data_IF_989587438053
#
_entry.id   IF_989587438053
#
_cell.length_a   1.000
_cell.length_b   1.000
_cell.length_c   1.000
_cell.angle_alpha   90.00
_cell.angle_beta   90.00
_cell.angle_gamma   90.00
#
_symmetry.space_group_name_H-M   'P 1'
#
loop_
_entity.id
_entity.type
_entity.pdbx_description
1 polymer ?
#
# COMPACT_ATOMS: atom_id res chain seq x y z
N UNK A 1 -56.67 32.82 -25.23
CA UNK A 1 -55.24 33.06 -25.10
C UNK A 1 -54.21 31.98 -24.71
N UNK A 2 -53.86 31.01 -25.85
CA UNK A 2 -53.11 29.53 -25.76
C UNK A 2 -52.17 30.14 -25.28
N UNK A 3 -51.23 30.12 -24.59
CA UNK A 3 -49.52 30.27 -24.04
C UNK A 3 -48.92 28.70 -24.25
N UNK A 4 -48.35 28.09 -25.58
CA UNK A 4 -47.59 27.04 -25.54
C UNK A 4 -46.42 27.17 -24.72
N UNK A 5 -46.13 25.86 -23.96
CA UNK A 5 -45.03 25.68 -23.05
C UNK A 5 -43.56 25.83 -23.98
N UNK A 6 -42.86 26.86 -23.57
CA UNK A 6 -41.24 26.77 -24.13
C UNK A 6 -40.73 25.47 -24.52
N UNK A 7 -39.83 24.93 -25.35
CA UNK A 7 -38.85 23.56 -24.90
C UNK A 7 -38.01 23.93 -24.47
N UNK A 8 -38.11 22.81 -23.54
CA UNK A 8 -36.86 23.42 -22.41
C UNK A 8 -35.36 22.74 -22.79
N UNK A 9 -34.42 23.54 -22.93
CA UNK A 9 -33.05 23.16 -23.21
C UNK A 9 -32.62 22.85 -22.79
N UNK A 10 -32.04 21.26 -23.56
CA UNK A 10 -31.04 20.42 -22.85
C UNK A 10 -30.10 20.45 -22.07
N UNK A 11 -29.54 20.91 -20.91
CA UNK A 11 -28.55 20.68 -20.22
C UNK A 11 -27.88 20.45 -20.59
N UNK A 12 -26.30 20.70 -21.23
CA UNK A 12 -25.37 19.77 -21.85
C UNK A 12 -24.95 19.35 -20.44
N UNK A 13 -24.23 18.30 -20.52
CA UNK A 13 -23.53 17.80 -18.54
C UNK A 13 -22.11 18.82 -18.69
N UNK A 14 -21.83 19.29 -17.83
CA UNK A 14 -21.01 20.31 -17.83
C UNK A 14 -19.56 19.62 -17.96
N UNK A 15 -19.12 19.90 -18.69
CA UNK A 15 -17.59 19.62 -19.37
C UNK A 15 -16.78 19.61 -18.06
N UNK A 16 -16.08 18.05 -17.54
CA UNK A 16 -14.49 17.99 -16.31
C UNK A 16 -13.95 19.05 -16.74
N UNK A 17 -13.30 20.00 -15.66
CA UNK A 17 -12.29 20.55 -16.23
C UNK A 17 -10.84 19.84 -16.26
N UNK A 18 -10.13 19.92 -17.44
CA UNK A 18 -8.93 19.34 -18.05
C UNK A 18 -7.98 19.27 -17.05
N UNK A 19 -7.83 19.30 -16.06
CA UNK A 19 -7.68 18.87 -14.85
C UNK A 19 -7.84 17.40 -14.07
N UNK A 20 -9.13 17.83 -13.78
CA UNK A 20 -9.25 16.56 -13.75
C UNK A 20 -9.49 15.19 -14.32
N UNK A 21 -9.86 15.74 -15.64
CA UNK A 21 -9.98 14.58 -16.92
C UNK A 21 -7.86 13.86 -17.04
N UNK A 22 -7.48 15.02 -16.25
CA UNK A 22 -6.05 14.65 -16.62
C UNK A 22 -5.64 13.21 -15.28
N UNK A 23 -6.43 14.09 -14.13
CA UNK A 23 -5.99 12.94 -12.99
C UNK A 23 -7.30 11.75 -12.80
N UNK A 24 -8.26 11.94 -13.71
CA UNK A 24 -9.05 10.89 -13.87
C UNK A 24 -8.26 10.03 -14.57
N UNK A 25 -8.01 10.14 -15.93
CA UNK A 25 -7.14 8.81 -16.64
C UNK A 25 -5.65 9.19 -16.32
N UNK A 26 -5.22 9.08 -15.26
CA UNK A 26 -3.48 8.56 -14.28
C UNK A 26 -4.22 8.19 -13.68
N UNK A 27 -5.75 7.99 -13.12
CA UNK A 27 -5.83 7.23 -11.95
C UNK A 27 -6.35 5.79 -12.55
N UNK A 28 -7.13 6.16 -13.75
CA UNK A 28 -7.57 4.81 -14.50
C UNK A 28 -6.51 3.98 -15.00
N UNK A 29 -5.54 4.69 -15.16
CA UNK A 29 -4.37 3.96 -16.04
C UNK A 29 -3.27 2.79 -14.59
N UNK A 30 -3.58 3.24 -13.26
CA UNK A 30 -3.06 2.97 -12.18
C UNK A 30 -3.92 1.44 -11.78
N UNK A 31 -5.38 1.91 -11.87
CA UNK A 31 -6.29 0.74 -11.33
C UNK A 31 -6.45 -0.06 -12.59
N UNK A 32 -6.07 -0.19 -13.60
CA UNK A 32 -6.55 -1.18 -14.90
C UNK A 32 -4.98 -1.69 -15.00
N UNK A 33 -3.59 -0.97 -14.34
CA UNK A 33 -2.28 -1.97 -14.71
C UNK A 33 -1.89 -2.28 -13.03
N UNK A 34 -2.55 -2.12 -12.08
CA UNK A 34 -2.81 -2.84 -10.80
C UNK A 34 -3.22 -4.33 -11.00
N UNK A 35 -4.69 -4.14 -11.70
CA UNK A 35 -5.27 -5.37 -11.95
C UNK A 35 -4.45 -6.56 -12.82
N UNK A 36 -3.79 -5.80 -14.09
CA UNK A 36 -3.43 -7.02 -14.73
C UNK A 36 -1.60 -7.29 -14.21
N UNK A 37 -1.06 -6.61 -13.71
CA UNK A 37 0.35 -6.73 -12.64
C UNK A 37 -0.19 -7.77 -11.50
N UNK A 38 -1.54 -7.67 -10.83
CA UNK A 38 -1.51 -8.60 -9.95
C UNK A 38 -1.85 -10.05 -10.31
N UNK A 39 -3.01 -9.74 -11.46
CA UNK A 39 -3.03 -11.29 -12.39
C UNK A 39 -1.95 -12.22 -12.83
N UNK A 40 -1.27 -11.03 -13.36
CA UNK A 40 -0.22 -12.05 -14.22
C UNK A 40 1.65 -11.90 -13.98
N UNK A 41 1.57 -10.97 -13.26
CA UNK A 41 3.09 -10.16 -13.00
C UNK A 41 3.35 -9.12 -14.07
N UNK A 42 4.79 -8.01 -13.33
CA UNK A 42 4.95 -7.11 -14.21
C UNK A 42 5.64 -7.73 -15.54
N UNK A 43 6.45 -8.42 -15.58
CA UNK A 43 6.93 -8.87 -17.07
C UNK A 43 6.27 -9.42 -18.21
N UNK A 44 5.01 -9.99 -17.76
CA UNK A 44 4.16 -10.60 -18.85
C UNK A 44 3.23 -9.84 -19.52
N UNK A 45 2.97 -8.66 -18.60
CA UNK A 45 2.36 -7.36 -19.13
C UNK A 45 2.91 -6.65 -20.05
N UNK A 46 2.31 -5.95 -21.45
CA UNK A 46 2.80 -4.86 -21.77
C UNK A 46 1.96 -3.82 -21.77
N UNK A 47 2.78 -2.32 -22.14
CA UNK A 47 2.42 -1.31 -22.17
C UNK A 47 1.21 -0.42 -23.17
N UNK A 48 0.36 -1.84 -23.88
CA UNK A 48 -0.18 -1.58 -25.48
C UNK A 48 -1.42 -2.18 -24.56
N UNK A 49 -1.39 -3.18 -24.22
CA UNK A 49 -2.28 -4.10 -23.57
C UNK A 49 -2.94 -3.24 -22.35
N UNK A 50 -2.13 -2.16 -21.28
CA UNK A 50 -2.58 -1.80 -20.36
C UNK A 50 -3.76 -0.65 -21.11
N UNK A 51 -3.03 -0.04 -21.86
CA UNK A 51 -3.80 1.48 -22.86
C UNK A 51 -5.57 0.72 -23.33
N UNK A 52 -5.17 -0.32 -23.99
CA UNK A 52 -6.34 -1.03 -24.79
C UNK A 52 -7.38 -1.38 -23.42
N UNK A 53 -7.07 -1.77 -22.42
CA UNK A 53 -7.64 -1.86 -21.31
C UNK A 53 -8.17 -1.11 -20.41
N UNK A 54 -7.77 0.11 -20.56
CA UNK A 54 -8.21 1.16 -19.57
C UNK A 54 -9.16 2.04 -20.91
N UNK A 55 -8.82 1.91 -22.29
CA UNK A 55 -9.30 2.50 -23.38
C UNK A 55 -8.82 4.07 -23.79
N UNK A 56 -7.66 4.11 -23.29
CA UNK A 56 -6.76 5.50 -23.45
C UNK A 56 -6.34 5.36 -24.60
N UNK A 57 -5.67 6.43 -25.04
CA UNK A 57 -4.68 6.75 -26.36
C UNK A 57 -3.20 6.27 -25.57
N UNK A 58 -2.12 5.29 -26.73
CA UNK A 58 -0.90 5.48 -26.05
C UNK A 58 -0.62 6.59 -25.72
N UNK A 59 -0.66 8.20 -26.53
CA UNK A 59 -0.04 9.03 -25.83
C UNK A 59 -0.68 10.18 -24.69
N UNK A 60 -1.63 9.24 -24.17
CA UNK A 60 -2.20 9.40 -22.87
C UNK A 60 -1.15 8.83 -21.99
N UNK A 61 -1.00 7.51 -22.39
CA UNK A 61 -0.07 7.14 -21.04
C UNK A 61 1.23 7.63 -21.31
N UNK A 62 2.16 7.85 -21.76
CA UNK A 62 3.27 8.44 -22.36
C UNK A 62 3.24 10.28 -21.49
N UNK A 63 2.57 10.95 -21.67
CA UNK A 63 1.86 11.89 -21.09
C UNK A 63 2.15 12.08 -19.57
N UNK A 64 1.40 10.59 -18.73
CA UNK A 64 1.44 10.50 -17.31
C UNK A 64 2.56 10.12 -17.09
N UNK A 65 3.31 8.97 -17.83
CA UNK A 65 4.34 7.95 -17.21
C UNK A 65 5.23 7.77 -18.17
N UNK A 66 6.31 8.22 -18.22
CA UNK A 66 7.90 7.85 -19.19
C UNK A 66 7.82 6.15 -19.47
N UNK A 67 7.27 5.63 -18.74
CA UNK A 67 6.91 4.00 -18.97
C UNK A 67 6.69 3.22 -18.49
N UNK A 68 6.35 1.78 -18.60
CA UNK A 68 5.87 0.87 -17.64
C UNK A 68 6.69 0.85 -16.40
N UNK A 69 7.50 0.84 -16.77
CA UNK A 69 8.34 0.66 -15.14
C UNK A 69 8.14 2.31 -14.03
N UNK A 70 7.89 3.61 -14.77
CA UNK A 70 7.28 4.07 -13.89
C UNK A 70 6.05 4.09 -13.31
N UNK A 71 4.91 3.54 -14.27
CA UNK A 71 3.54 3.24 -14.15
C UNK A 71 3.72 2.11 -12.83
N UNK A 72 4.11 1.17 -13.24
CA UNK A 72 4.26 0.26 -12.09
C UNK A 72 5.16 1.01 -10.66
N UNK A 73 5.79 1.82 -10.82
CA UNK A 73 5.73 2.43 -9.15
C UNK A 73 4.96 3.16 -8.86
N UNK A 74 4.23 3.59 -9.80
CA UNK A 74 2.95 4.43 -9.30
C UNK A 74 1.69 3.31 -9.00
N UNK A 75 1.88 2.34 -9.11
CA UNK A 75 0.72 1.16 -8.97
C UNK A 75 1.35 0.52 -7.28
N UNK A 76 2.98 0.34 -7.38
CA UNK A 76 3.28 0.75 -5.99
C UNK A 76 3.26 1.04 -4.71
N UNK A 77 2.98 2.04 -5.18
CA UNK A 77 3.28 3.34 -4.43
C UNK A 77 1.46 3.44 -3.64
N UNK A 78 0.59 3.17 -5.03
CA UNK A 78 -0.79 3.22 -4.46
C UNK A 78 -1.24 2.10 -3.34
N UNK A 79 -0.64 0.94 -3.84
CA UNK A 79 -0.99 -0.42 -2.92
C UNK A 79 -0.32 -0.26 -1.78
N UNK A 80 1.14 0.63 -1.42
CA UNK A 80 1.87 0.95 -0.53
C UNK A 80 0.38 2.00 0.81
N UNK A 81 0.50 2.89 0.05
CA UNK A 81 -0.74 3.69 0.13
C UNK A 81 -2.13 2.91 1.11
N UNK A 82 -2.64 2.48 0.08
CA UNK A 82 -3.71 1.41 0.55
C UNK A 82 -3.39 0.42 1.87
N UNK A 83 -2.23 -0.06 2.29
CA UNK A 83 -1.84 -0.70 3.09
C UNK A 83 -1.36 0.03 4.41
N UNK A 84 -1.04 1.23 4.41
CA UNK A 84 -0.74 2.11 5.56
C UNK A 84 -2.20 2.71 6.06
N UNK A 85 -3.37 3.03 5.27
CA UNK A 85 -4.37 3.22 5.76
C UNK A 85 -5.44 1.79 6.22
N UNK A 86 -5.04 0.86 5.55
CA UNK A 86 -5.60 -0.25 6.01
C UNK A 86 -5.20 -0.51 7.84
N UNK A 87 -3.42 -0.39 7.76
CA UNK A 87 -2.58 -1.21 9.10
C UNK A 87 -3.15 0.29 10.07
N UNK A 88 -3.15 1.49 9.83
CA UNK A 88 -3.34 2.69 10.62
C UNK A 88 -4.82 2.77 11.23
N UNK A 89 -6.31 2.23 10.75
CA UNK A 89 -7.58 1.76 10.89
C UNK A 89 -7.38 0.41 11.97
N UNK A 90 -6.93 -0.70 11.61
CA UNK A 90 -6.27 -1.80 12.43
C UNK A 90 -5.56 -1.14 13.85
N UNK A 91 -4.54 -0.44 13.80
CA UNK A 91 -4.12 0.17 14.71
C UNK A 91 -5.06 1.03 16.13
N UNK A 92 -6.11 1.90 15.37
CA UNK A 92 -6.84 3.05 16.22
C UNK A 92 -7.91 2.56 16.65
N UNK A 93 -7.99 1.47 16.66
CA UNK A 93 -8.86 0.00 16.56
C UNK A 93 -8.76 -0.30 18.11
N UNK A 94 -7.54 -0.29 18.59
CA UNK A 94 -6.52 -0.77 19.99
C UNK A 94 -6.85 0.44 21.03
N UNK A 95 -7.63 0.98 21.17
CA UNK A 95 -8.40 1.82 22.60
C UNK A 95 -7.23 2.62 23.55
N UNK A 96 -5.94 2.99 22.81
CA UNK A 96 -5.11 3.80 23.55
C UNK A 96 -4.05 3.26 24.25
N UNK A 97 -3.98 1.94 23.60
CA UNK A 97 -2.92 1.01 23.99
C UNK A 97 -1.24 0.94 22.86
N UNK A 98 -1.12 1.68 23.43
CA UNK A 98 0.37 1.77 22.09
C UNK A 98 1.30 0.90 21.75
N UNK A 99 1.26 0.17 22.87
CA UNK A 99 1.94 -1.41 22.49
C UNK A 99 0.94 -2.35 21.63
N UNK A 100 -0.54 -2.45 21.61
CA UNK A 100 -1.37 -3.28 21.82
C UNK A 100 -1.88 -2.77 19.91
N UNK A 101 -1.54 -1.42 19.85
CA UNK A 101 -1.43 -0.68 18.26
C UNK A 101 -0.52 -1.29 17.64
N UNK A 102 0.34 -1.50 18.05
CA UNK A 102 2.18 -1.89 17.59
C UNK A 102 1.89 -3.54 16.70
N UNK A 103 0.84 -4.11 17.78
CA UNK A 103 0.49 -5.47 17.43
C UNK A 103 -0.06 -5.98 16.29
N UNK A 104 -1.53 -4.89 16.22
CA UNK A 104 -2.64 -5.20 15.44
C UNK A 104 -2.35 -4.62 14.16
N UNK A 105 -1.14 -3.45 14.34
CA UNK A 105 -0.78 -2.93 12.88
C UNK A 105 0.16 -3.82 12.15
N UNK A 106 0.99 -4.53 13.07
CA UNK A 106 1.75 -5.70 12.49
C UNK A 106 1.09 -7.10 12.01
N UNK A 107 -0.10 -7.16 12.88
CA UNK A 107 -0.54 -8.39 12.39
C UNK A 107 -1.71 -8.01 10.93
N UNK A 108 -2.60 -6.52 10.91
CA UNK A 108 -3.02 -6.13 10.21
C UNK A 108 -2.15 -6.27 8.85
N UNK A 109 -0.87 -5.73 8.38
CA UNK A 109 -0.10 -6.29 7.30
C UNK A 109 0.09 -7.56 7.19
N UNK A 110 0.32 -7.92 7.51
CA UNK A 110 0.88 -9.78 7.42
C UNK A 110 -0.86 -10.33 6.80
N UNK A 111 -2.00 -10.16 7.83
CA UNK A 111 -3.31 -10.21 6.76
C UNK A 111 -3.43 -9.69 5.36
N UNK A 112 -3.03 -8.16 5.33
CA UNK A 112 -2.94 -7.73 3.86
C UNK A 112 -1.97 -8.31 3.23
N UNK A 113 -1.03 -8.77 3.47
CA UNK A 113 -0.33 -9.92 2.68
C UNK A 113 -0.24 -11.01 2.09
N UNK A 114 -1.61 -11.38 2.22
CA UNK A 114 -2.44 -12.93 2.19
C UNK A 114 -3.04 -12.29 0.53
N UNK A 115 -3.41 -10.97 0.77
CA UNK A 115 -4.15 -10.84 -0.40
C UNK A 115 -2.98 -10.95 -2.12
N UNK A 116 -3.38 -11.79 -2.80
CA UNK A 116 -2.41 -12.28 -4.25
C UNK A 116 -2.34 -10.73 -5.15
N UNK A 117 -2.57 -10.05 -5.04
CA UNK A 117 -2.45 -8.53 -5.52
C UNK A 117 -1.50 -8.26 -4.61
N UNK A 118 -0.96 -7.88 -3.17
CA UNK A 118 -0.23 -7.53 -2.48
C UNK A 118 1.16 -8.48 -2.52
N UNK A 119 0.85 -9.73 -2.41
CA UNK A 119 2.48 -10.18 -2.58
C UNK A 119 2.89 -10.15 -3.91
N UNK A 120 2.13 -10.30 -5.31
CA UNK A 120 2.85 -10.25 -6.46
C UNK A 120 3.41 -8.94 -6.42
N UNK A 121 2.67 -8.01 -6.51
CA UNK A 121 3.11 -6.48 -6.61
C UNK A 121 3.64 -5.98 -5.66
N UNK A 122 3.88 -5.81 -4.03
CA UNK A 122 4.58 -4.97 -3.57
C UNK A 122 5.73 -6.24 -2.66
N UNK A 123 5.75 -7.34 -2.81
CA UNK A 123 6.73 -8.55 -2.37
C UNK A 123 7.83 -9.11 -3.48
N UNK A 124 6.64 -9.50 -4.56
CA UNK A 124 8.04 -10.20 -5.30
C UNK A 124 8.22 -9.35 -6.48
N UNK A 125 7.47 -8.86 -7.12
CA UNK A 125 7.95 -8.04 -8.44
C UNK A 125 8.63 -6.47 -7.77
N UNK A 126 7.75 -5.89 -7.13
CA UNK A 126 8.70 -4.16 -6.85
C UNK A 126 10.18 -4.55 -6.32
N UNK A 127 10.46 -5.20 -5.28
CA UNK A 127 12.08 -5.49 -5.50
C UNK A 127 12.86 -5.88 -6.17
N UNK A 128 12.09 -6.92 -7.23
CA UNK A 128 13.16 -7.16 -8.37
C UNK A 128 13.36 -6.05 -9.75
N UNK A 129 11.86 -5.41 -9.81
CA UNK A 129 12.22 -4.59 -10.67
C UNK A 129 12.24 -2.90 -10.83
N UNK A 130 12.24 -2.61 -9.23
CA UNK A 130 12.65 -1.20 -8.92
C UNK A 130 14.04 -1.39 -8.23
N UNK A 131 14.49 -2.75 -8.27
CA UNK A 131 15.87 -2.42 -6.96
C UNK A 131 15.41 -2.51 -5.67
N UNK A 132 15.90 -2.69 -4.48
CA UNK A 132 16.11 -3.02 -3.26
C UNK A 132 16.20 -1.09 -2.93
N UNK A 133 17.08 -0.38 -3.39
CA UNK A 133 16.89 0.61 -2.57
C UNK A 133 15.51 1.94 -2.91
N UNK A 134 15.00 1.56 -4.06
CA UNK A 134 13.84 2.13 -4.61
C UNK A 134 12.48 1.56 -4.12
N UNK A 135 12.69 -0.02 -3.66
CA UNK A 135 11.55 -0.30 -2.80
C UNK A 135 11.28 -0.50 -1.35
N UNK A 136 12.50 -0.37 -1.22
CA UNK A 136 12.91 -0.01 0.55
C UNK A 136 12.45 1.71 1.08
N UNK A 137 13.04 3.01 -0.02
CA UNK A 137 12.57 3.99 0.31
C UNK A 137 10.91 4.54 0.17
N UNK A 138 10.60 3.80 -0.75
CA UNK A 138 8.83 3.53 -1.07
C UNK A 138 8.46 3.16 0.24
N UNK A 139 8.57 1.63 0.57
CA UNK A 139 8.02 1.61 1.99
C UNK A 139 8.00 2.29 3.13
N UNK A 140 9.49 2.68 3.16
CA UNK A 140 9.90 3.91 4.54
C UNK A 140 9.28 5.20 4.24
N UNK A 141 8.64 5.49 3.11
CA UNK A 141 8.26 6.87 3.17
C UNK A 141 6.32 6.34 3.10
N UNK A 142 5.80 5.68 3.24
CA UNK A 142 4.58 5.45 3.64
C UNK A 142 4.24 4.99 4.94
N UNK A 143 4.71 3.80 5.78
CA UNK A 143 4.71 3.11 6.90
C UNK A 143 5.89 3.63 7.84
N UNK A 144 6.68 4.51 7.61
CA UNK A 144 7.72 4.52 8.68
C UNK A 144 7.50 5.57 9.94
N UNK A 145 6.98 6.41 9.32
CA UNK A 145 6.26 7.29 10.29
C UNK A 145 5.28 6.96 11.30
N UNK A 146 4.24 5.98 10.87
CA UNK A 146 3.12 5.38 11.31
C UNK A 146 4.11 4.29 12.52
N UNK A 147 4.93 3.44 12.22
CA UNK A 147 5.92 2.83 13.02
C UNK A 147 6.31 3.72 14.12
N UNK A 148 7.13 4.58 13.82
CA UNK A 148 8.07 5.63 14.67
C UNK A 148 6.62 6.04 15.59
N UNK A 149 5.64 6.80 14.93
CA UNK A 149 5.31 7.67 16.19
C UNK A 149 4.36 6.46 17.10
N UNK A 150 4.17 5.33 16.59
CA UNK A 150 3.71 4.26 17.88
C UNK A 150 4.45 3.98 18.83
N UNK A 151 5.91 3.40 18.37
CA UNK A 151 6.56 3.14 19.18
C UNK A 151 7.13 4.61 20.33
N UNK A 152 7.14 5.76 19.70
CA UNK A 152 7.19 6.58 20.78
C UNK A 152 6.20 7.10 21.76
N UNK A 153 4.82 7.09 21.05
CA UNK A 153 3.83 6.49 22.04
C UNK A 153 3.72 5.61 23.19
N UNK A 154 4.07 4.30 22.76
CA UNK A 154 4.87 2.88 23.66
C UNK A 154 5.64 3.35 24.78
N UNK A 155 6.82 4.61 24.52
CA UNK A 155 7.77 4.87 25.78
C UNK A 155 7.75 5.71 26.15
N UNK A 156 6.43 6.38 25.79
CA UNK A 156 5.92 7.94 26.61
C UNK A 156 4.81 7.59 28.07
N UNK A 157 4.15 6.39 27.44
CA UNK A 157 3.50 5.49 28.23
C UNK A 157 4.07 4.44 29.34
N UNK A 158 5.36 4.28 29.15
CA UNK A 158 5.83 3.35 29.86
C UNK A 158 5.92 1.82 29.76
N UNK A 159 5.76 1.86 28.51
CA UNK A 159 5.04 0.51 28.08
C UNK A 159 6.84 -0.50 27.44
N UNK A 160 7.36 0.79 26.65
CA UNK A 160 8.88 0.14 26.08
C UNK A 160 9.78 1.16 27.20
N UNK A 161 10.61 0.84 27.41
CA UNK A 161 12.37 1.22 27.71
C UNK A 161 12.84 2.33 26.98
N UNK A 162 12.68 3.54 27.29
CA UNK A 162 13.08 4.30 26.93
C UNK A 162 14.87 3.95 26.04
N UNK A 163 15.03 4.31 24.60
CA UNK A 163 15.83 4.14 23.61
C UNK A 163 15.56 5.00 22.72
N UNK A 164 16.88 5.06 21.57
CA UNK A 164 16.57 5.96 20.21
C UNK A 164 15.50 5.26 19.10
N UNK A 165 14.36 5.85 19.46
CA UNK A 165 12.81 5.61 18.46
C UNK A 165 13.21 5.54 16.94
N UNK A 166 14.08 6.24 16.50
CA UNK A 166 14.29 5.84 14.87
C UNK A 166 14.85 4.37 14.70
N UNK A 167 16.16 3.91 15.07
CA UNK A 167 16.64 2.67 15.28
C UNK A 167 15.88 1.29 15.35
N UNK A 168 15.00 1.45 16.52
CA UNK A 168 14.30 0.84 16.58
C UNK A 168 13.04 0.61 15.64
N UNK A 169 12.39 1.38 15.56
CA UNK A 169 11.35 1.81 14.49
C UNK A 169 11.97 1.17 12.84
N UNK A 170 13.04 1.46 12.50
CA UNK A 170 13.72 0.43 11.35
C UNK A 170 13.67 -0.87 11.36
N UNK A 171 14.77 -1.19 12.92
CA UNK A 171 14.48 -2.60 13.20
C UNK A 171 12.90 -3.62 12.84
N UNK A 172 11.79 -3.10 14.05
CA UNK A 172 10.47 -3.10 13.65
C UNK A 172 9.83 -3.78 12.36
N UNK A 173 10.02 -2.59 11.59
CA UNK A 173 9.08 -2.76 10.07
C UNK A 173 10.70 -3.51 9.46
N UNK A 174 11.54 -3.32 9.38
CA UNK A 174 12.46 -4.55 8.70
C UNK A 174 11.90 -6.17 9.09
N UNK A 175 12.07 -6.14 10.52
CA UNK A 175 11.30 -7.48 10.70
C UNK A 175 9.74 -7.97 10.36
N UNK A 176 8.96 -7.39 10.57
CA UNK A 176 7.79 -6.90 9.61
C UNK A 176 8.15 -7.51 7.81
N UNK A 177 8.59 -6.35 7.54
CA UNK A 177 8.65 -6.61 6.25
C UNK A 177 9.11 -8.25 5.51
N UNK A 178 10.72 -8.74 6.17
CA UNK A 178 11.07 -9.51 6.31
C UNK A 178 9.94 -11.19 6.42
N UNK A 179 9.25 -11.02 7.31
CA UNK A 179 8.17 -12.26 7.93
C UNK A 179 7.05 -11.81 6.65
N UNK A 180 6.15 -10.92 6.00
CA UNK A 180 5.65 -11.24 4.73
C UNK A 180 6.00 -11.65 3.80
N UNK A 181 7.71 -11.26 3.30
CA UNK A 181 8.27 -11.51 2.35
C UNK A 181 8.05 -12.97 2.57
N UNK A 182 8.36 -13.88 3.72
CA UNK A 182 8.73 -15.54 4.31
C UNK A 182 6.75 -15.55 3.78
N UNK A 183 6.04 -15.56 4.45
CA UNK A 183 4.69 -15.88 4.19
C UNK A 183 4.57 -15.77 2.62
N UNK A 184 4.87 -14.60 1.99
CA UNK A 184 4.81 -14.76 0.52
C UNK A 184 5.29 -15.79 -0.38
N UNK A 185 6.32 -16.26 0.02
CA UNK A 185 6.79 -17.26 -0.32
C UNK A 185 7.04 -18.71 -0.04
N UNK A 186 5.77 -19.20 1.02
CA UNK A 186 6.22 -20.54 1.76
C UNK A 186 5.04 -21.14 0.93
N UNK A 187 5.17 -22.02 0.73
CA UNK A 187 4.51 -23.21 -0.09
C UNK A 187 2.95 -23.20 1.01
N UNK A 188 3.38 -23.35 2.09
CA UNK A 188 1.97 -23.28 3.50
C UNK A 188 1.99 -21.79 3.45
N UNK A 189 1.12 -21.04 3.16
CA UNK A 189 0.93 -19.69 3.43
C UNK A 189 0.33 -19.26 5.01
N UNK A 190 -1.03 -19.88 5.36
CA UNK A 190 -1.27 -20.00 6.13
C UNK A 190 -1.15 -20.79 7.69
N UNK A 191 0.10 -21.32 7.50
CA UNK A 191 0.45 -22.05 8.70
C UNK A 191 2.03 -21.09 8.85
N UNK A 192 2.69 -20.62 7.89
CA UNK A 192 3.39 -19.72 8.03
C UNK A 192 3.63 -18.50 8.83
N UNK A 193 2.17 -18.01 8.14
CA UNK A 193 1.65 -16.53 8.74
C UNK A 193 1.61 -16.76 10.51
N UNK A 194 0.62 -17.61 10.45
CA UNK A 194 0.72 -18.42 11.85
C UNK A 194 1.84 -17.99 12.72
N UNK A 195 2.91 -18.83 12.30
CA UNK A 195 4.32 -18.98 12.72
C UNK A 195 5.21 -17.44 13.10
N UNK A 196 4.53 -16.53 11.72
CA UNK A 196 5.51 -15.09 11.87
C UNK A 196 4.80 -14.48 12.64
N UNK A 197 3.57 -14.55 12.53
CA UNK A 197 2.44 -13.60 13.26
C UNK A 197 2.98 -13.65 15.00
N UNK A 198 3.09 -15.11 15.42
CA UNK A 198 3.46 -15.34 16.85
C UNK A 198 5.09 -14.99 17.31
N UNK A 199 5.42 -15.00 15.98
CA UNK A 199 6.73 -14.31 16.65
C UNK A 199 7.14 -12.79 16.77
N UNK A 200 6.98 -12.41 15.74
CA UNK A 200 6.43 -10.69 15.94
C UNK A 200 5.31 -10.11 16.96
N UNK A 201 4.46 -10.93 17.53
CA UNK A 201 3.59 -11.11 19.25
C UNK A 201 4.81 -10.76 20.67
N UNK A 202 6.12 -12.41 19.88
CA UNK A 202 6.93 -12.16 21.32
C UNK A 202 7.67 -11.57 21.08
N UNK A 203 8.27 -10.85 19.95
CA UNK A 203 9.60 -9.98 20.11
C UNK A 203 9.00 -8.61 20.31
N UNK A 204 7.76 -8.26 19.89
CA UNK A 204 6.78 -7.32 20.57
C UNK A 204 6.84 -7.24 21.87
N UNK A 205 6.54 -8.23 22.71
CA UNK A 205 6.40 -8.70 23.94
C UNK A 205 7.42 -8.32 24.75
N UNK A 206 9.06 -8.55 24.19
CA UNK A 206 10.01 -9.02 24.57
C UNK A 206 10.78 -7.38 24.66
N UNK A 207 10.40 -6.00 23.99
CA UNK A 207 10.70 -4.96 24.11
C UNK A 207 9.84 -4.57 25.81
N UNK A 208 8.93 -5.25 26.61
CA UNK A 208 8.29 -4.40 27.63
C UNK A 208 9.39 -4.33 28.31
N UNK A 209 9.57 -3.06 29.71
CA UNK A 209 10.49 -3.16 31.06
C UNK A 209 10.33 -4.73 31.63
N UNK A 210 11.66 -4.60 31.90
CA UNK A 210 12.15 -5.90 32.40
C UNK A 210 11.61 -5.52 33.97
N UNK A 211 10.91 -6.21 34.93
CA UNK A 211 10.44 -6.18 36.37
C UNK A 211 11.54 -6.21 37.00
#
# INVERSE_FOLDING_TARGET
MNVKPDPAVPVEPARMPKAEQSDATRAALIATARELFAERGYAAVGTEEIVRATGVTRGALYHHFAGKMELFQAVYEDVERQLVERIAASAMSSAGDPLQALHAGAQAFLDACEDPAVQRIALVDAPSVLGWEQWRGIGLQYGFGLVQGTVQAAMDAGLIDEQPVRPLAHLLLGAIDEGAMLVARADDGGETRQQVGASITRFLEALRPRA
#
